data_IF_721107489114
#
_entry.id   IF_721107489114
#
_cell.length_a   1.000
_cell.length_b   1.000
_cell.length_c   1.000
_cell.angle_alpha   90.00
_cell.angle_beta   90.00
_cell.angle_gamma   90.00
#
_symmetry.space_group_name_H-M   'P 1'
#
loop_
_entity.id
_entity.type
_entity.pdbx_description
1 polymer ?
#
# COMPACT_ATOMS: atom_id res chain seq x y z
N UNK A 1 -8.66 8.47 -12.43
CA UNK A 1 -8.37 8.31 -11.55
C UNK A 1 -8.83 8.12 -10.43
N UNK A 2 -8.05 7.23 -9.48
CA UNK A 2 -8.32 6.80 -8.36
C UNK A 2 -8.46 7.60 -6.77
N UNK A 3 -9.16 7.64 -6.32
CA UNK A 3 -9.37 8.55 -5.34
C UNK A 3 -8.54 8.78 -3.72
N UNK A 4 -7.92 7.41 -3.86
CA UNK A 4 -6.62 7.26 -2.57
C UNK A 4 -5.51 6.74 -3.30
N UNK A 5 -4.31 8.18 -3.06
CA UNK A 5 -3.58 8.01 -3.12
C UNK A 5 -2.72 7.67 -2.11
N UNK A 6 -2.12 6.32 -1.92
CA UNK A 6 -1.01 6.47 -0.62
C UNK A 6 0.29 6.72 -0.81
N UNK A 7 0.30 7.63 0.30
CA UNK A 7 2.17 8.36 0.66
C UNK A 7 2.51 7.77 1.53
N UNK A 8 4.15 7.83 1.42
CA UNK A 8 5.30 7.49 2.06
C UNK A 8 5.75 8.83 2.45
N UNK A 9 6.18 8.80 3.96
CA UNK A 9 7.59 9.07 4.30
C UNK A 9 8.29 9.16 4.64
N UNK A 10 9.59 9.99 4.09
CA UNK A 10 10.60 9.64 3.23
C UNK A 10 11.58 10.33 4.23
N UNK A 11 12.70 10.38 4.93
CA UNK A 11 13.63 10.78 5.79
C UNK A 11 14.67 11.42 4.56
N UNK A 12 14.56 12.21 3.97
CA UNK A 12 15.30 12.70 3.22
C UNK A 12 15.63 11.98 1.81
N UNK A 13 14.83 11.00 1.69
CA UNK A 13 15.28 9.75 0.75
C UNK A 13 13.95 9.57 -0.43
N UNK A 14 13.19 10.85 -0.59
CA UNK A 14 11.79 10.68 -1.74
C UNK A 14 12.11 10.72 -2.73
N UNK A 15 12.95 11.38 -3.79
CA UNK A 15 14.01 11.05 -4.93
C UNK A 15 14.39 9.72 -5.07
N UNK A 16 15.57 9.15 -4.25
CA UNK A 16 16.16 8.22 -4.27
C UNK A 16 15.24 7.15 -4.23
N UNK A 17 14.17 7.05 -3.25
CA UNK A 17 13.12 5.86 -3.41
C UNK A 17 12.45 6.03 -3.96
N UNK A 18 11.59 7.14 -4.63
CA UNK A 18 11.07 7.15 -6.23
C UNK A 18 11.91 6.57 -7.22
N UNK A 19 13.09 7.07 -7.36
CA UNK A 19 14.24 6.56 -8.06
C UNK A 19 14.36 4.98 -8.64
N UNK A 20 14.51 4.21 -7.03
CA UNK A 20 14.33 3.10 -7.07
C UNK A 20 13.00 2.34 -7.60
N UNK A 21 11.58 2.43 -7.32
CA UNK A 21 10.90 1.96 -7.93
C UNK A 21 10.96 2.13 -9.36
N UNK A 22 10.60 3.21 -9.64
CA UNK A 22 10.86 3.76 -11.51
C UNK A 22 11.84 2.46 -12.15
N UNK A 23 13.13 2.07 -11.89
CA UNK A 23 14.32 0.92 -11.70
C UNK A 23 13.45 -0.49 -11.42
N UNK A 24 12.59 -0.62 -10.22
CA UNK A 24 12.22 -1.76 -9.70
C UNK A 24 10.53 -1.89 -10.70
N UNK A 25 9.54 -1.48 -10.70
CA UNK A 25 8.31 -1.58 -11.45
C UNK A 25 8.60 -1.12 -12.95
N UNK A 26 8.16 -1.88 -14.03
CA UNK A 26 7.44 -1.40 -15.50
C UNK A 26 6.13 -0.11 -15.07
N UNK A 27 6.36 0.45 -16.52
CA UNK A 27 5.21 1.30 -16.57
C UNK A 27 4.87 2.31 -15.47
N UNK A 28 6.41 3.20 -15.07
CA UNK A 28 6.12 4.37 -14.23
C UNK A 28 6.05 4.95 -14.80
N UNK A 29 5.33 6.56 -13.51
CA UNK A 29 6.14 7.77 -14.53
C UNK A 29 5.73 8.32 -14.06
N UNK A 30 6.54 9.74 -13.58
CA UNK A 30 6.27 10.46 -12.45
C UNK A 30 5.48 11.67 -12.87
N UNK A 31 4.80 12.14 -12.52
CA UNK A 31 3.53 12.80 -12.69
C UNK A 31 3.48 14.52 -11.97
N UNK A 32 3.99 14.53 -10.86
CA UNK A 32 4.23 15.42 -9.83
C UNK A 32 5.34 15.72 -9.06
N UNK A 33 5.67 16.70 -8.68
CA UNK A 33 7.16 16.92 -8.35
C UNK A 33 6.87 18.51 -8.06
N UNK A 34 7.30 18.84 -6.30
CA UNK A 34 6.87 19.78 -5.75
C UNK A 34 8.27 20.28 -4.75
N UNK A 35 8.26 21.38 -4.73
CA UNK A 35 9.49 21.95 -3.87
C UNK A 35 9.34 22.64 -2.42
N UNK A 36 10.36 22.49 -1.90
CA UNK A 36 10.08 23.92 -0.58
C UNK A 36 10.13 25.20 -1.42
N UNK A 37 9.74 25.64 -0.22
CA UNK A 37 10.53 27.32 -0.62
C UNK A 37 11.86 27.88 -0.15
N UNK A 38 12.68 28.78 -1.29
CA UNK A 38 13.53 28.94 -0.68
C UNK A 38 13.90 30.02 0.19
N UNK A 39 13.06 30.61 0.72
CA UNK A 39 13.03 31.53 1.69
C UNK A 39 11.44 31.39 2.37
N UNK A 40 11.41 32.02 3.72
CA UNK A 40 10.36 32.11 4.49
C UNK A 40 10.00 31.03 5.21
N UNK A 41 10.65 29.92 5.13
CA UNK A 41 10.08 28.47 6.04
C UNK A 41 10.41 28.54 7.47
N UNK A 42 9.58 28.32 8.75
CA UNK A 42 9.87 27.78 9.81
C UNK A 42 11.46 27.29 10.07
N UNK A 43 11.97 27.93 11.20
CA UNK A 43 12.74 27.03 11.55
C UNK A 43 13.43 25.74 11.34
N UNK A 44 12.60 24.93 12.10
CA UNK A 44 12.08 23.35 11.30
C UNK A 44 12.62 22.89 10.21
N UNK A 45 12.54 23.92 9.30
CA UNK A 45 12.45 23.51 7.97
C UNK A 45 13.55 23.81 7.13
N UNK A 46 14.31 25.37 7.59
CA UNK A 46 15.75 25.52 6.89
C UNK A 46 16.35 24.56 6.44
N UNK A 47 16.40 23.49 6.47
CA UNK A 47 17.67 22.46 6.09
C UNK A 47 16.87 22.17 4.89
N UNK A 48 15.50 22.20 4.37
CA UNK A 48 14.99 21.44 3.26
C UNK A 48 14.99 22.64 2.23
N UNK A 49 15.51 24.02 2.33
CA UNK A 49 14.76 24.71 1.38
C UNK A 49 15.43 24.71 0.37
N UNK A 50 14.90 24.83 -0.98
CA UNK A 50 14.74 24.27 -2.22
C UNK A 50 14.88 22.88 -2.58
N UNK A 51 14.68 21.92 -1.58
CA UNK A 51 15.04 20.23 -2.26
C UNK A 51 13.24 20.02 -2.27
N UNK A 52 13.02 18.67 -2.60
CA UNK A 52 11.79 18.01 -2.90
C UNK A 52 11.01 18.18 -1.93
N UNK A 53 9.72 18.75 -1.87
CA UNK A 53 8.70 18.53 -0.45
C UNK A 53 8.23 17.72 -0.57
N UNK A 54 7.03 17.39 -2.36
CA UNK A 54 7.09 15.34 -2.52
C UNK A 54 6.89 15.21 -3.40
N UNK A 55 6.93 14.16 -4.25
CA UNK A 55 6.36 13.96 -5.63
C UNK A 55 5.50 12.36 -5.82
N UNK A 56 5.13 12.31 -7.13
CA UNK A 56 3.42 11.10 -7.25
C UNK A 56 4.28 10.68 -8.36
N UNK A 57 4.14 9.19 -8.03
CA UNK A 57 4.02 8.19 -9.12
C UNK A 57 2.86 7.99 -9.62
N UNK A 58 2.73 7.23 -10.71
CA UNK A 58 1.92 6.29 -11.02
C UNK A 58 2.52 5.29 -11.17
N UNK A 59 2.45 3.74 -10.83
CA UNK A 59 2.64 2.53 -10.94
C UNK A 59 1.87 1.92 -11.32
N UNK A 60 2.05 1.20 -12.65
CA UNK A 60 0.66 0.90 -13.81
C UNK A 60 -0.97 1.72 -13.22
N UNK A 61 -0.14 2.81 -13.47
CA UNK A 61 -1.96 3.93 -13.15
C UNK A 61 -2.19 3.62 -11.60
N UNK A 62 -1.41 3.39 -10.89
CA UNK A 62 -1.77 3.18 -9.59
C UNK A 62 -0.76 4.66 -8.77
N UNK A 63 -1.65 5.65 -8.21
CA UNK A 63 -0.36 6.59 -7.75
C UNK A 63 -0.29 6.31 -6.39
N UNK A 64 1.29 6.84 -6.10
CA UNK A 64 2.12 6.58 -4.87
C UNK A 64 2.98 7.97 -4.65
N UNK A 65 2.10 8.84 -3.78
CA UNK A 65 3.04 9.55 -2.98
C UNK A 65 4.01 9.53 -2.40
N UNK A 66 4.97 10.63 -2.50
CA UNK A 66 6.36 10.52 -1.81
C UNK A 66 5.98 11.86 -1.20
N UNK A 67 6.53 12.09 0.55
CA UNK A 67 7.09 12.89 1.54
C UNK A 67 8.17 12.97 1.82
N UNK A 68 8.51 14.18 1.48
CA UNK A 68 10.03 14.29 1.99
C UNK A 68 10.48 15.61 3.39
N UNK A 69 10.50 14.59 4.07
CA UNK A 69 11.20 15.41 5.67
C UNK A 69 11.88 14.76 5.76
N UNK A 70 11.65 14.74 7.23
CA UNK A 70 12.45 14.44 8.14
C UNK A 70 12.44 12.64 9.18
N UNK A 71 13.39 12.42 9.97
CA UNK A 71 13.13 11.44 10.85
C UNK A 71 11.96 10.75 12.02
N UNK A 72 11.22 11.90 11.67
CA UNK A 72 10.15 12.22 12.92
C UNK A 72 8.65 10.71 12.48
N UNK A 73 8.77 10.26 11.93
CA UNK A 73 7.60 9.12 10.99
C UNK A 73 8.82 8.32 9.90
N UNK A 74 8.30 6.97 10.07
CA UNK A 74 8.96 6.01 9.29
C UNK A 74 7.54 4.96 8.94
N UNK A 75 7.83 4.79 8.12
CA UNK A 75 7.27 3.28 7.33
C UNK A 75 7.32 2.22 8.14
N UNK A 76 6.10 1.39 8.26
CA UNK A 76 6.42 0.15 8.46
C UNK A 76 5.69 -1.16 8.56
N UNK A 77 5.47 -1.93 8.48
CA UNK A 77 4.84 -3.61 7.74
C UNK A 77 3.43 -2.96 8.53
N UNK A 78 2.77 -2.54 9.51
CA UNK A 78 1.71 -2.37 9.53
C UNK A 78 0.62 -1.80 8.32
N UNK A 79 1.00 -1.00 7.39
CA UNK A 79 0.64 -0.51 6.44
C UNK A 79 1.47 -0.43 5.22
N UNK A 80 1.06 -0.91 3.75
CA UNK A 80 2.15 -0.60 2.43
C UNK A 80 1.47 -1.04 1.03
N UNK A 81 1.58 -2.16 0.61
CA UNK A 81 1.27 -2.54 -0.57
C UNK A 81 0.85 -4.23 -0.55
N UNK A 82 -0.02 -4.22 -1.32
CA UNK A 82 -0.11 -5.32 -1.74
C UNK A 82 0.37 -5.60 -3.33
N UNK A 83 0.76 -5.88 -4.42
CA UNK A 83 1.19 -5.82 -5.84
C UNK A 83 0.84 -7.18 -6.08
N UNK A 84 -0.51 -7.01 -7.04
CA UNK A 84 -1.01 -8.21 -7.61
C UNK A 84 -0.63 -8.34 -9.09
N UNK A 85 0.17 -9.68 -8.96
CA UNK A 85 0.60 -9.63 -10.53
C UNK A 85 -0.57 -11.33 -11.21
N UNK A 86 -1.42 -10.62 -11.94
CA UNK A 86 -1.72 -11.63 -13.07
C UNK A 86 -1.52 -11.70 -14.23
N UNK A 87 -2.17 -12.06 -15.25
CA UNK A 87 -1.85 -12.01 -16.86
C UNK A 87 -2.51 -10.74 -17.17
N UNK A 88 -3.53 -10.28 -16.13
CA UNK A 88 -3.61 -8.50 -16.58
C UNK A 88 -2.76 -7.86 -16.64
N UNK A 89 -1.35 -8.18 -16.14
CA UNK A 89 -0.50 -7.12 -15.57
C UNK A 89 1.29 -7.66 -16.62
N UNK A 90 1.29 -8.76 -16.60
CA UNK A 90 2.40 -9.51 -17.07
C UNK A 90 2.10 -11.01 -17.73
N UNK A 91 2.82 -11.13 -18.90
CA UNK A 91 2.29 -12.49 -19.69
C UNK A 91 2.89 -13.57 -18.91
N UNK A 92 4.02 -13.30 -18.12
CA UNK A 92 4.55 -14.50 -17.02
C UNK A 92 4.32 -13.84 -15.63
N UNK A 93 3.43 -13.78 -14.87
CA UNK A 93 3.25 -12.90 -13.52
C UNK A 93 4.29 -13.96 -12.92
N UNK A 94 4.57 -14.94 -12.72
CA UNK A 94 5.74 -15.99 -11.72
C UNK A 94 7.03 -15.34 -11.76
N UNK A 95 7.56 -15.05 -13.46
CA UNK A 95 8.60 -15.12 -13.57
C UNK A 95 9.22 -13.10 -13.26
N UNK A 96 7.82 -12.72 -13.62
CA UNK A 96 7.72 -10.98 -12.98
C UNK A 96 7.75 -11.15 -11.60
N UNK A 97 7.22 -11.45 -10.77
CA UNK A 97 6.78 -11.09 -9.11
C UNK A 97 8.48 -11.66 -8.76
N UNK A 98 9.27 -12.74 -9.33
CA UNK A 98 10.37 -13.08 -8.99
C UNK A 98 11.66 -11.87 -9.37
N UNK A 99 11.69 -10.88 -10.43
CA UNK A 99 12.13 -10.20 -10.46
C UNK A 99 11.95 -9.01 -9.97
N UNK A 100 10.75 -8.62 -9.54
CA UNK A 100 10.45 -7.47 -8.13
C UNK A 100 10.95 -7.36 -7.30
N UNK A 101 11.11 -8.95 -6.39
CA UNK A 101 11.40 -9.52 -5.25
C UNK A 101 13.00 -9.50 -5.14
N UNK A 102 13.38 -9.56 -6.12
CA UNK A 102 15.27 -9.88 -6.28
C UNK A 102 15.44 -7.97 -6.57
N UNK A 103 14.56 -6.93 -6.72
CA UNK A 103 15.19 -5.66 -6.44
C UNK A 103 14.76 -5.16 -5.39
N UNK A 104 13.52 -5.61 -4.69
CA UNK A 104 12.83 -5.02 -3.29
C UNK A 104 13.64 -5.69 -1.91
N UNK A 105 13.96 -7.06 -2.45
CA UNK A 105 15.25 -7.10 -1.17
C UNK A 105 16.07 -6.89 -1.05
N UNK A 106 16.73 -6.16 -1.99
CA UNK A 106 18.27 -5.69 -2.12
C UNK A 106 18.21 -4.04 -1.00
N UNK A 107 18.85 -4.67 0.13
CA UNK A 107 18.66 -4.01 1.40
C UNK A 107 18.02 -4.00 2.38
N UNK A 108 16.50 -4.75 2.19
CA UNK A 108 15.64 -4.88 2.86
C UNK A 108 15.38 -6.15 3.41
N UNK A 109 14.11 -6.44 3.91
CA UNK A 109 14.33 -7.82 4.25
C UNK A 109 13.00 -8.82 4.20
N UNK A 110 13.22 -10.08 3.94
CA UNK A 110 11.75 -10.77 3.93
C UNK A 110 11.21 -11.08 5.36
N UNK A 111 9.89 -10.89 5.52
CA UNK A 111 8.94 -10.94 6.22
C UNK A 111 8.44 -12.46 6.16
N UNK A 112 8.11 -12.65 4.49
CA UNK A 112 7.60 -13.94 4.24
C UNK A 112 8.34 -14.30 3.13
N UNK A 113 9.35 -15.85 3.11
CA UNK A 113 10.09 -16.07 2.09
C UNK A 113 9.39 -15.80 0.84
N UNK A 114 10.06 -15.92 -0.55
CA UNK A 114 9.12 -16.02 -1.79
C UNK A 114 9.20 -17.74 -2.16
N UNK A 115 7.63 -17.82 -1.92
CA UNK A 115 7.66 -19.37 -1.90
C UNK A 115 6.16 -19.13 -2.63
N UNK A 116 6.04 -21.17 -3.17
CA UNK A 116 4.40 -21.14 -3.11
C UNK A 116 3.68 -21.46 -1.56
N UNK A 117 2.52 -20.82 -1.61
CA UNK A 117 1.61 -20.85 -0.36
C UNK A 117 0.36 -21.37 -0.82
N UNK A 118 -0.41 -21.99 0.29
CA UNK A 118 -1.83 -22.71 -0.43
C UNK A 118 -2.85 -21.39 -0.66
N UNK A 119 -2.64 -20.47 -0.60
CA UNK A 119 -3.64 -19.34 -1.00
C UNK A 119 -2.63 -18.35 -2.45
N UNK A 120 -1.90 -19.25 -2.48
CA UNK A 120 -0.88 -17.97 -3.74
C UNK A 120 -0.33 -19.25 -4.62
N UNK A 121 0.54 -19.24 -5.85
CA UNK A 121 1.56 -20.05 -6.64
C UNK A 121 2.78 -19.21 -6.39
N UNK A 122 2.71 -17.86 -6.14
CA UNK A 122 4.09 -17.74 -5.48
C UNK A 122 3.58 -16.22 -5.19
N UNK A 123 4.05 -15.68 -3.57
CA UNK A 123 4.14 -14.99 -2.86
C UNK A 123 5.62 -14.72 -2.12
N UNK A 124 5.10 -13.56 -1.58
CA UNK A 124 6.53 -12.88 0.06
C UNK A 124 5.73 -11.76 0.09
N UNK A 125 6.60 -11.91 1.35
CA UNK A 125 6.27 -10.58 2.17
C UNK A 125 7.64 -9.80 2.57
N UNK A 126 8.10 -8.41 1.96
CA UNK A 126 9.47 -7.93 2.09
C UNK A 126 8.66 -6.68 2.98
N UNK A 127 9.55 -6.11 3.65
CA UNK A 127 10.12 -4.60 4.28
C UNK A 127 11.58 -4.07 3.25
N UNK A 128 11.43 -3.36 2.36
CA UNK A 128 12.23 -3.16 1.40
C UNK A 128 13.28 -1.92 2.23
N UNK A 129 14.43 -1.55 1.67
CA UNK A 129 15.73 -0.32 2.31
C UNK A 129 14.98 0.95 3.26
N UNK A 130 14.28 1.16 2.40
CA UNK A 130 12.98 2.17 2.68
C UNK A 130 11.83 1.70 4.25
N UNK A 131 11.66 0.52 4.54
CA UNK A 131 11.16 0.40 5.58
C UNK A 131 9.55 0.11 5.17
N UNK A 132 9.35 0.42 3.46
CA UNK A 132 7.90 -0.02 2.89
C UNK A 132 7.58 -1.30 3.14
N UNK A 133 6.14 -1.53 2.97
CA UNK A 133 6.26 -3.13 3.53
C UNK A 133 5.30 -3.59 1.91
N UNK A 134 5.49 -4.66 1.06
CA UNK A 134 5.44 -5.19 -0.11
C UNK A 134 5.04 -6.54 -0.13
N UNK A 135 3.54 -7.30 -0.37
CA UNK A 135 3.16 -8.11 -0.20
C UNK A 135 2.88 -8.66 -1.60
N UNK A 136 3.81 -9.05 -2.38
CA UNK A 136 3.99 -9.61 -3.40
C UNK A 136 3.02 -11.07 -3.90
N UNK A 137 2.01 -10.33 -4.70
CA UNK A 137 0.83 -11.98 -4.80
C UNK A 137 0.62 -12.38 -6.22
N UNK A 138 0.88 -13.76 -6.73
CA UNK A 138 0.01 -14.19 -7.73
C UNK A 138 -1.14 -14.64 -7.44
N UNK A 139 -2.49 -14.09 -7.54
CA UNK A 139 -3.24 -15.14 -7.67
C UNK A 139 -3.76 -16.13 -7.89
N UNK A 140 -4.52 -17.48 -7.99
CA UNK A 140 -4.70 -18.28 -8.13
C UNK A 140 -5.70 -18.30 -9.62
N UNK A 141 -5.25 -19.05 -10.70
CA UNK A 141 -6.06 -19.07 -12.02
C UNK A 141 -7.18 -18.88 -11.98
N UNK A 142 -7.63 -17.92 -12.51
CA UNK A 142 -9.10 -17.81 -12.63
C UNK A 142 -9.77 -16.39 -12.29
N UNK A 143 -9.02 -15.84 -10.73
CA UNK A 143 -9.16 -15.00 -10.00
C UNK A 143 -9.32 -13.92 -10.85
N UNK A 144 -10.07 -13.01 -10.47
CA UNK A 144 -10.71 -11.65 -10.94
C UNK A 144 -9.44 -11.28 -10.72
N UNK A 145 -9.13 -10.01 -11.89
CA UNK A 145 -7.97 -9.21 -11.05
C UNK A 145 -8.41 -8.57 -10.48
N UNK A 146 -7.09 -7.82 -10.29
CA UNK A 146 -7.09 -6.36 -9.11
C UNK A 146 -5.94 -5.36 -9.56
N UNK A 147 -6.10 -3.78 -8.93
CA UNK A 147 -4.87 -3.12 -9.48
C UNK A 147 -4.19 -3.46 -9.31
N UNK A 148 -2.73 -3.25 -10.36
CA UNK A 148 -1.34 -3.90 -9.44
C UNK A 148 -0.73 -3.52 -7.93
N UNK A 149 -1.07 -2.66 -7.87
CA UNK A 149 -0.90 -1.94 -6.62
C UNK A 149 -2.14 -1.76 -6.11
N UNK A 150 -2.22 -2.29 -4.90
CA UNK A 150 -3.05 -2.67 -3.43
C UNK A 150 -2.79 -1.54 -2.00
N UNK A 151 -3.56 -0.97 -1.58
CA UNK A 151 -3.07 -0.83 -0.17
C UNK A 151 -3.18 -1.31 0.67
N UNK A 152 -2.26 -2.29 1.64
CA UNK A 152 -2.37 -3.04 2.33
C UNK A 152 -2.45 -2.65 3.64
N UNK A 153 -3.26 -3.03 4.76
CA UNK A 153 -2.90 -2.66 6.34
C UNK A 153 -3.37 -4.41 7.08
N UNK A 154 -1.90 -4.30 7.68
CA UNK A 154 -1.97 -4.92 9.33
C UNK A 154 -2.29 -4.59 10.40
N UNK A 155 -3.45 -4.85 10.80
CA UNK A 155 -4.29 -4.74 12.32
C UNK A 155 -3.07 -5.07 13.66
N UNK A 156 -2.36 -5.08 14.35
CA UNK A 156 -1.24 -4.95 14.81
C UNK A 156 -1.23 -4.47 16.20
N UNK A 157 -0.69 -4.74 17.57
CA UNK A 157 -0.80 -4.47 18.63
C UNK A 157 -2.47 -4.02 19.53
N UNK A 158 -2.00 -2.14 19.51
CA UNK A 158 -3.15 -1.50 20.08
C UNK A 158 -4.32 -1.35 18.73
N UNK A 159 -4.17 -1.98 17.59
CA UNK A 159 -5.43 -2.16 16.48
C UNK A 159 -5.66 -3.93 16.58
N UNK A 160 -4.76 -4.66 16.74
CA UNK A 160 -5.38 -6.37 16.86
C UNK A 160 -6.64 -6.29 16.81
N UNK A 161 -7.42 -7.43 16.45
CA UNK A 161 -8.67 -7.86 16.19
C UNK A 161 -9.78 -6.73 15.74
N UNK A 162 -9.16 -5.12 15.35
CA UNK A 162 -9.88 -4.09 14.94
C UNK A 162 -10.28 -4.15 13.55
N UNK A 163 -9.19 -4.88 12.82
CA UNK A 163 -9.90 -4.79 11.18
C UNK A 163 -11.28 -5.15 10.41
N UNK A 164 -12.25 -5.94 11.28
CA UNK A 164 -13.47 -5.87 10.77
C UNK A 164 -14.82 -4.52 11.24
N UNK A 165 -14.06 -3.85 12.06
CA UNK A 165 -14.61 -2.47 12.35
C UNK A 165 -14.46 -1.46 11.25
N UNK A 166 -12.72 -1.12 11.43
CA UNK A 166 -12.66 -0.46 10.69
C UNK A 166 -13.13 -0.59 9.22
N UNK A 167 -12.97 -2.03 8.49
CA UNK A 167 -13.64 -2.14 7.18
C UNK A 167 -15.26 -2.08 7.40
N UNK A 168 -16.10 -2.06 8.15
CA UNK A 168 -17.42 -1.56 8.50
C UNK A 168 -17.17 -0.18 7.85
N UNK A 169 -16.45 0.69 8.52
CA UNK A 169 -16.80 1.98 8.90
C UNK A 169 -16.13 2.39 7.15
N UNK A 170 -15.23 1.85 6.90
CA UNK A 170 -14.66 2.07 5.39
C UNK A 170 -15.73 2.63 4.13
N UNK A 171 -16.52 1.04 3.96
CA UNK A 171 -17.49 1.03 3.43
C UNK A 171 -18.47 2.16 4.03
N UNK A 172 -18.93 2.59 4.52
CA UNK A 172 -20.05 3.10 5.11
C UNK A 172 -19.62 4.86 4.54
N UNK A 173 -18.31 5.16 4.54
CA UNK A 173 -17.67 6.54 4.32
C UNK A 173 -17.88 6.54 2.99
N UNK A 174 -17.08 5.65 1.70
CA UNK A 174 -17.24 5.66 0.61
C UNK A 174 -18.49 5.19 -0.22
N UNK A 175 -19.29 6.14 -1.09
CA UNK A 175 -20.22 6.18 -1.94
C UNK A 175 -20.04 4.82 -3.18
N UNK A 176 -20.78 3.61 -3.15
CA UNK A 176 -20.60 2.89 -3.87
C UNK A 176 -19.24 1.50 -3.26
N UNK A 177 -19.40 2.22 -2.02
CA UNK A 177 -17.82 0.96 -1.66
C UNK A 177 -19.03 -0.43 -1.31
N UNK A 178 -18.10 -1.20 -1.49
CA UNK A 178 -18.84 -2.98 -1.15
C UNK A 178 -17.32 -3.43 -0.58
N UNK A 179 -17.95 -4.55 0.61
CA UNK A 179 -17.27 -5.42 1.05
C UNK A 179 -17.22 -6.71 0.04
N UNK A 180 -15.42 -6.98 -0.19
CA UNK A 180 -15.59 -8.22 -1.23
C UNK A 180 -15.33 -9.26 -0.59
N UNK A 181 -14.04 -9.76 -0.80
CA UNK A 181 -13.88 -11.32 0.17
C UNK A 181 -13.60 -11.17 1.51
N UNK A 182 -14.03 -11.59 2.38
CA UNK A 182 -13.31 -11.84 3.84
C UNK A 182 -13.29 -13.27 4.09
N UNK A 183 -12.17 -13.67 4.99
CA UNK A 183 -11.90 -14.98 5.43
C UNK A 183 -11.41 -14.76 6.65
N UNK A 184 -11.94 -15.75 7.23
CA UNK A 184 -11.71 -15.41 9.00
C UNK A 184 -10.69 -16.34 9.35
N UNK A 185 -10.06 -15.94 10.56
CA UNK A 185 -9.74 -16.91 11.20
C UNK A 185 -10.46 -18.13 11.91
N UNK A 186 -10.23 -19.28 11.33
CA UNK A 186 -11.36 -20.59 11.50
C UNK A 186 -11.03 -20.92 13.24
N UNK A 187 -9.60 -20.46 14.16
CA UNK A 187 -9.71 -20.66 15.03
C UNK A 187 -9.16 -19.35 15.85
N UNK A 188 -9.04 -19.24 17.58
CA UNK A 188 -7.89 -18.05 17.60
C UNK A 188 -5.95 -18.91 16.96
N UNK A 189 -5.66 -17.86 16.21
CA UNK A 189 -3.83 -17.53 16.21
C UNK A 189 -3.27 -16.61 16.34
N UNK A 190 -2.60 -17.14 17.30
CA UNK A 190 -1.66 -16.20 17.67
C UNK A 190 -2.69 -14.74 18.56
N UNK A 191 -2.50 -13.32 18.46
CA UNK A 191 -3.28 -12.72 19.20
C UNK A 191 -4.58 -12.50 18.27
N UNK A 192 -4.63 -13.03 17.38
CA UNK A 192 -5.79 -13.13 16.51
C UNK A 192 -6.87 -14.22 16.68
N UNK A 193 -7.96 -13.56 17.23
CA UNK A 193 -9.28 -14.33 17.97
C UNK A 193 -9.98 -15.33 17.09
N UNK A 194 -10.27 -16.20 16.87
CA UNK A 194 -11.49 -16.85 16.65
C UNK A 194 -12.66 -15.67 15.46
N UNK A 195 -12.80 -16.15 14.39
CA UNK A 195 -13.36 -14.71 13.76
C UNK A 195 -12.84 -13.53 13.33
N UNK A 196 -12.02 -13.38 13.40
CA UNK A 196 -10.68 -12.15 13.43
C UNK A 196 -10.74 -12.13 11.92
N UNK A 197 -10.54 -11.02 11.24
CA UNK A 197 -10.32 -10.80 9.60
C UNK A 197 -8.75 -11.55 9.24
N UNK A 198 -8.46 -12.86 8.71
CA UNK A 198 -7.49 -13.62 8.39
C UNK A 198 -7.04 -12.55 7.52
N UNK A 199 -7.81 -12.38 6.22
CA UNK A 199 -7.36 -11.76 4.36
C UNK A 199 -9.12 -11.02 4.49
N UNK A 200 -8.77 -10.18 4.02
CA UNK A 200 -10.08 -8.71 3.01
C UNK A 200 -9.36 -7.94 2.05
N UNK A 201 -10.61 -7.90 1.32
CA UNK A 201 -10.57 -7.38 0.26
C UNK A 201 -11.93 -6.32 0.28
N UNK A 202 -11.23 -5.11 0.06
CA UNK A 202 -12.75 -4.24 0.09
C UNK A 202 -12.66 -3.15 -0.85
N UNK A 203 -13.61 -2.80 -2.15
CA UNK A 203 -13.84 -1.86 -2.73
C UNK A 203 -13.81 -0.38 -2.25
N UNK A 204 -13.67 0.11 -2.14
CA UNK A 204 -13.44 1.85 -1.73
C UNK A 204 -14.21 2.73 -2.97
N UNK A 205 -15.19 2.17 -3.72
CA UNK A 205 -15.99 3.30 -4.42
C UNK A 205 -16.86 2.30 -5.62
N UNK A 206 -17.88 2.75 -6.34
CA UNK A 206 -18.53 2.57 -7.45
C UNK A 206 -17.60 1.20 -8.38
N UNK A 207 -18.28 0.57 -8.56
CA UNK A 207 -17.37 -0.47 -9.61
C UNK A 207 -17.93 0.17 -11.06
N UNK A 208 -16.55 0.06 -12.13
CA UNK A 208 -16.25 1.08 -13.25
C UNK A 208 -16.86 -0.26 -14.22
N UNK A 209 -16.42 -1.27 -14.21
CA UNK A 209 -16.43 -2.64 -15.02
C UNK A 209 -15.51 -2.93 -15.42
N UNK A 210 -13.83 -2.08 -14.94
CA UNK A 210 -13.01 -2.27 -14.73
C UNK A 210 -11.94 -2.51 -13.57
N UNK A 211 -11.81 -3.91 -13.40
CA UNK A 211 -11.46 -4.00 -11.93
C UNK A 211 -10.33 -4.01 -11.52
N UNK A 212 -9.30 -3.49 -12.54
CA UNK A 212 -7.93 -3.19 -12.49
C UNK A 212 -7.58 -1.99 -12.10
N UNK A 213 -8.63 -0.92 -12.66
CA UNK A 213 -9.11 0.22 -12.13
C UNK A 213 -9.80 0.71 -11.34
N UNK A 214 -10.68 -0.29 -10.16
CA UNK A 214 -11.24 0.12 -8.89
C UNK A 214 -10.36 0.24 -7.64
N UNK A 215 -10.75 1.21 -6.70
CA UNK A 215 -9.79 1.45 -5.73
C UNK A 215 -10.18 0.47 -4.51
N UNK A 216 -9.35 -0.08 -4.84
CA UNK A 216 -9.56 -1.53 -3.73
C UNK A 216 -8.55 -1.20 -2.54
N UNK A 217 -9.07 -2.25 -1.25
CA UNK A 217 -8.06 -1.92 -0.24
C UNK A 217 -7.99 -3.50 0.12
N UNK A 218 -6.61 -3.78 0.88
CA UNK A 218 -6.62 -5.42 1.85
C UNK A 218 -6.51 -5.15 3.13
N UNK A 219 -6.87 -5.86 3.83
CA UNK A 219 -7.10 -5.52 5.27
C UNK A 219 -6.87 -6.86 6.02
N UNK A 220 -6.02 -7.05 6.96
CA UNK A 220 -6.41 -8.53 7.71
C UNK A 220 -5.74 -7.83 9.10
N UNK A 221 -6.27 -8.58 10.32
CA UNK A 221 -6.01 -8.63 11.69
C UNK A 221 -4.50 -9.68 11.74
N UNK A 222 -3.48 -9.32 12.37
CA UNK A 222 -2.13 -10.22 12.55
C UNK A 222 -2.45 -11.68 13.34
N UNK A 223 -1.93 -12.95 12.08
CA UNK A 223 -1.87 -13.65 12.94
C UNK A 223 -0.61 -14.37 13.91
N UNK A 224 0.11 -13.24 14.04
CA UNK A 224 1.65 -13.37 14.76
C UNK A 224 1.54 -11.75 15.81
N UNK A 225 2.58 -12.03 16.69
CA UNK A 225 2.97 -10.91 17.99
C UNK A 225 3.85 -10.17 16.66
N UNK A 226 3.63 -8.67 17.16
CA UNK A 226 4.10 -7.57 15.71
C UNK A 226 5.21 -6.46 16.63
N UNK A 227 6.10 -6.40 16.65
CA UNK A 227 6.85 -5.56 17.57
C UNK A 227 6.32 -3.73 16.66
N UNK A 228 5.53 -3.74 15.58
CA UNK A 228 4.59 -2.91 15.22
C UNK A 228 3.48 -2.55 14.58
N UNK A 229 2.82 -1.15 14.91
CA UNK A 229 1.08 -1.04 14.62
C UNK A 229 1.39 0.18 13.82
N UNK A 230 0.14 0.53 13.26
CA UNK A 230 -0.14 1.91 12.48
C UNK A 230 0.85 3.08 13.00
N UNK A 231 1.23 4.03 12.09
CA UNK A 231 2.14 5.02 12.46
C UNK A 231 1.97 6.00 10.97
N UNK A 232 2.03 7.50 10.95
CA UNK A 232 2.21 8.29 10.29
C UNK A 232 3.28 8.35 9.33
N UNK A 233 4.03 7.02 9.10
CA UNK A 233 5.38 6.69 7.95
C UNK A 233 4.42 6.06 6.77
N UNK A 234 3.17 5.99 6.54
CA UNK A 234 2.50 6.03 5.63
C UNK A 234 1.11 5.69 5.89
N UNK A 235 0.14 6.86 5.30
CA UNK A 235 -0.93 7.42 5.12
C UNK A 235 -1.37 7.21 3.79
N UNK A 236 -3.09 7.46 3.76
CA UNK A 236 -3.98 7.32 2.76
C UNK A 236 -4.55 8.55 2.37
N UNK A 237 -4.38 9.30 1.36
CA UNK A 237 -5.09 10.26 1.22
C UNK A 237 -6.26 10.33 0.36
N UNK A 238 -7.14 10.78 0.84
CA UNK A 238 -8.76 10.64 0.11
C UNK A 238 -8.79 12.12 -0.70
N UNK A 239 -8.94 11.75 -1.98
CA UNK A 239 -9.32 13.32 -2.74
C UNK A 239 -11.18 13.22 -2.76
N UNK A 240 -11.55 13.82 -1.72
CA UNK A 240 -12.99 14.02 -1.92
C UNK A 240 -13.03 15.87 -3.53
N UNK A 241 -14.58 15.77 -3.89
CA UNK A 241 -14.98 16.48 -4.25
C UNK A 241 -15.87 17.32 -3.44
N UNK A 242 -15.37 18.33 -3.00
CA UNK A 242 -15.89 19.53 -2.38
C UNK A 242 -17.19 19.56 -3.29
N UNK A 243 -18.59 19.48 -3.22
CA UNK A 243 -19.93 19.83 -3.68
C UNK A 243 -19.81 21.42 -3.50
N UNK A 244 -20.11 22.17 -5.30
CA UNK A 244 -19.96 23.60 -4.86
C UNK A 244 -21.21 23.73 -4.56
N UNK A 245 -21.15 24.64 -3.23
CA UNK A 245 -22.28 25.08 -2.26
C UNK A 245 -22.82 26.14 -3.74
N UNK A 246 -24.47 26.31 -3.71
CA UNK A 246 -25.28 27.12 -4.60
C UNK A 246 -25.64 27.92 -3.54
N UNK A 247 -24.62 29.31 -4.16
CA UNK A 247 -24.90 30.64 -3.13
C UNK A 247 -26.24 31.01 -3.63
#
# INVERSE_FOLDING_TARGET
>A
MSRITPNIWCNRTAEEAARFYIDTFRDVQEVSRTHYPTEGLPDFQQSFAGQVVSLELLIHGCPVGFINADDTFRPNPAAGFMVHLSEAHADDPIAEIDRIHDRLIDGGRALMPLDEYPFSPRYAWIEDRYGVSWQLFVPQPGAEPRPFLVPALLFSGPAQNRCEEALATYVSLFEGAEAGVIVPYPEQTGPARAGAVMFSETRLGPATGDPTAEPWLTAMDSGAEQPFTFSEGFSLMVRAQIGRAHV
#
